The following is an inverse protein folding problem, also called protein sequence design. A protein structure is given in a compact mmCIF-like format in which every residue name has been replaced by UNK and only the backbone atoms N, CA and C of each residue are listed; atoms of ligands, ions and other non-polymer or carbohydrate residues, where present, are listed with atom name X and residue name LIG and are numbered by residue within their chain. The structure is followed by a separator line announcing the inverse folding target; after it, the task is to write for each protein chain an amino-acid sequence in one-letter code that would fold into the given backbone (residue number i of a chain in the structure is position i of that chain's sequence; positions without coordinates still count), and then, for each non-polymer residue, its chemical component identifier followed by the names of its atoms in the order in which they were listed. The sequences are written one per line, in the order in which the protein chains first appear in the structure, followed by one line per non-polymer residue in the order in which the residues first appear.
data_IF_158438466973
#
_entry.id   IF_158438466973
#
_cell.length_a   1.000
_cell.length_b   1.000
_cell.length_c   1.000
_cell.angle_alpha   90.00
_cell.angle_beta   90.00
_cell.angle_gamma   90.00
#
_symmetry.space_group_name_H-M   'P 1'
#
loop_
_entity.id
_entity.type
_entity.pdbx_description
1 polymer ?
#
# COMPACT_ATOMS: atom_id res chain seq x y z
N UNK A 1 9.93 26.90 0.87
CA UNK A 1 10.30 25.76 1.02
C UNK A 1 11.53 25.27 1.50
N UNK A 2 12.49 23.87 1.69
CA UNK A 2 13.83 23.54 2.26
C UNK A 2 14.47 23.54 1.07
N UNK A 3 14.19 23.88 -0.35
CA UNK A 3 14.65 24.35 -1.83
C UNK A 3 15.62 25.56 -1.31
N UNK A 4 16.81 25.53 -1.85
CA UNK A 4 17.81 26.88 -1.98
C UNK A 4 17.45 27.42 -0.78
N UNK A 5 17.84 26.70 0.65
CA UNK A 5 17.73 27.26 1.69
C UNK A 5 18.95 28.22 2.04
N UNK A 6 20.00 28.16 1.78
CA UNK A 6 21.39 29.37 1.51
C UNK A 6 21.25 29.63 0.33
N UNK A 7 20.40 30.03 -0.77
CA UNK A 7 20.99 30.36 -2.03
C UNK A 7 21.35 29.35 -3.25
N UNK A 8 22.02 28.04 -2.28
CA UNK A 8 22.37 27.42 -3.45
C UNK A 8 21.97 25.97 -3.46
N UNK A 9 22.12 25.57 -4.60
CA UNK A 9 21.14 24.28 -5.54
C UNK A 9 22.27 22.97 -4.26
N UNK A 10 23.26 23.20 -3.36
CA UNK A 10 23.82 22.07 -2.30
C UNK A 10 22.86 22.61 -1.06
N UNK A 11 23.54 22.46 0.06
CA UNK A 11 22.62 22.00 2.05
C UNK A 11 22.51 20.97 1.82
N UNK A 12 20.99 20.97 1.83
CA UNK A 12 20.40 19.85 2.96
C UNK A 12 20.32 18.61 1.16
N UNK A 13 20.67 19.31 -0.25
CA UNK A 13 20.55 17.97 -0.96
C UNK A 13 22.10 17.91 -1.94
N UNK A 14 21.61 17.17 -2.63
CA UNK A 14 23.01 17.25 -4.12
C UNK A 14 22.83 18.15 -4.98
N UNK A 15 24.18 18.20 -5.46
CA UNK A 15 24.20 19.38 -6.33
C UNK A 15 23.87 18.36 -7.79
N UNK A 16 23.26 19.41 -8.88
CA UNK A 16 23.69 18.92 -10.17
C UNK A 16 22.56 17.90 -10.61
N UNK A 17 22.28 16.74 -11.05
CA UNK A 17 21.67 15.99 -11.69
C UNK A 17 21.04 14.55 -10.40
N UNK A 18 23.01 14.57 -9.77
CA UNK A 18 22.07 13.38 -8.10
C UNK A 18 20.96 14.30 -7.22
N UNK A 19 20.70 15.94 -7.61
CA UNK A 19 19.75 16.45 -6.17
C UNK A 19 18.83 16.63 -6.92
N UNK A 20 18.45 16.08 -7.79
CA UNK A 20 17.27 16.11 -8.42
C UNK A 20 16.20 14.63 -9.25
N UNK A 21 14.75 14.74 -9.02
CA UNK A 21 14.15 13.78 -9.11
C UNK A 21 13.17 14.31 -10.31
N UNK A 22 13.48 13.88 -11.67
CA UNK A 22 12.82 14.02 -12.48
C UNK A 22 11.66 13.75 -12.96
N UNK A 23 10.56 12.44 -12.46
CA UNK A 23 9.75 12.77 -12.47
C UNK A 23 8.85 13.46 -11.67
N UNK A 24 9.33 13.31 -10.21
CA UNK A 24 8.68 14.30 -9.41
C UNK A 24 8.74 15.76 -9.63
N UNK A 25 10.08 16.02 -10.33
CA UNK A 25 9.89 17.37 -9.83
C UNK A 25 10.37 17.98 -8.94
N UNK A 26 11.55 16.76 -8.03
CA UNK A 26 11.49 17.30 -6.46
C UNK A 26 13.11 17.08 -6.15
N UNK A 27 14.09 17.55 -5.14
CA UNK A 27 15.03 17.83 -4.77
C UNK A 27 15.49 16.40 -3.80
N UNK A 28 16.46 15.93 -3.92
CA UNK A 28 16.72 14.34 -4.05
C UNK A 28 18.26 15.27 -2.47
N UNK A 29 17.86 14.23 -1.19
CA UNK A 29 18.59 14.64 0.19
C UNK A 29 20.58 14.00 -0.10
N UNK A 30 20.87 14.62 0.05
CA UNK A 30 22.20 14.64 0.74
C UNK A 30 22.33 13.65 2.36
N UNK A 31 22.60 12.09 1.83
CA UNK A 31 22.13 11.43 2.85
C UNK A 31 23.71 11.86 3.78
N UNK A 32 25.12 11.92 3.21
CA UNK A 32 26.03 11.56 3.54
C UNK A 32 26.63 13.10 4.41
N UNK A 33 25.50 13.73 4.55
CA UNK A 33 25.72 15.10 5.33
C UNK A 33 25.11 14.83 6.84
N UNK A 34 26.29 15.28 7.58
CA UNK A 34 25.73 15.45 9.35
C UNK A 34 24.24 16.08 9.56
N UNK A 35 24.42 17.39 8.91
CA UNK A 35 23.17 18.47 9.30
C UNK A 35 22.39 17.87 8.91
N UNK A 36 22.08 16.94 7.60
CA UNK A 36 20.94 16.05 7.18
C UNK A 36 20.63 15.00 7.67
N UNK A 37 21.08 14.46 8.34
CA UNK A 37 21.28 13.15 9.27
C UNK A 37 20.47 13.79 10.82
N UNK A 38 21.00 15.12 10.76
CA UNK A 38 20.50 15.65 12.13
C UNK A 38 19.03 15.60 11.88
N UNK A 39 19.03 16.69 11.05
CA UNK A 39 17.62 17.21 10.73
C UNK A 39 16.42 16.26 10.57
N UNK A 40 16.73 14.51 9.91
CA UNK A 40 16.30 14.13 9.45
C UNK A 40 15.64 13.18 10.60
N UNK A 41 16.24 12.53 11.30
CA UNK A 41 16.37 12.32 12.97
C UNK A 41 15.57 12.78 13.81
N UNK A 42 15.69 13.86 13.96
CA UNK A 42 15.46 15.09 14.75
C UNK A 42 13.66 14.94 14.04
N UNK A 43 13.83 15.07 13.14
CA UNK A 43 11.93 15.17 12.70
C UNK A 43 11.43 13.73 13.18
N UNK A 44 11.92 12.81 13.16
CA UNK A 44 11.67 11.75 13.22
C UNK A 44 10.75 11.87 14.68
N UNK A 45 12.27 12.21 15.46
CA UNK A 45 11.80 12.19 16.85
C UNK A 45 10.78 13.23 17.44
N UNK A 46 10.68 13.86 16.39
CA UNK A 46 10.04 15.22 16.78
C UNK A 46 8.30 15.44 16.63
N UNK A 47 7.92 14.46 15.70
CA UNK A 47 6.98 13.87 15.52
C UNK A 47 6.04 12.54 16.59
N UNK A 48 6.99 12.24 17.11
CA UNK A 48 6.73 11.27 18.32
C UNK A 48 6.61 11.92 19.53
N UNK A 49 7.44 12.32 19.79
CA UNK A 49 7.60 13.24 21.34
C UNK A 49 6.35 14.49 21.31
N UNK A 50 6.01 15.35 20.12
CA UNK A 50 5.21 16.81 20.28
C UNK A 50 3.76 15.82 20.01
N UNK A 51 3.70 14.81 19.10
CA UNK A 51 2.46 14.43 18.43
C UNK A 51 2.17 13.34 18.87
N UNK A 52 2.71 12.47 19.45
CA UNK A 52 2.40 11.30 20.19
C UNK A 52 2.27 10.17 18.80
N UNK A 53 3.32 9.84 18.34
CA UNK A 53 2.76 8.95 16.75
C UNK A 53 3.28 7.63 17.50
N UNK A 54 2.69 6.37 17.41
CA UNK A 54 3.14 5.29 17.37
C UNK A 54 4.46 4.76 16.69
N UNK A 55 4.19 5.13 14.86
CA UNK A 55 5.49 4.66 13.94
C UNK A 55 5.36 5.64 12.91
N UNK A 56 5.69 5.03 11.82
CA UNK A 56 5.75 6.13 10.65
C UNK A 56 5.83 4.56 9.23
N UNK A 57 5.10 5.40 8.19
CA UNK A 57 5.45 5.04 6.90
C UNK A 57 6.01 5.87 6.18
N UNK A 58 7.71 5.14 6.06
CA UNK A 58 8.66 5.83 5.15
C UNK A 58 8.08 5.68 3.17
N UNK A 59 7.92 6.86 3.00
CA UNK A 59 7.37 6.66 1.33
C UNK A 59 8.60 6.70 0.45
N UNK A 60 8.04 6.30 -0.55
CA UNK A 60 8.80 6.21 -1.51
C UNK A 60 10.50 6.19 -1.38
N UNK A 61 10.47 4.76 -0.76
CA UNK A 61 12.26 4.17 -0.08
C UNK A 61 12.54 3.23 -1.22
N UNK A 62 12.03 3.08 -2.26
CA UNK A 62 12.01 2.72 -3.38
C UNK A 62 13.29 3.59 -4.08
N UNK A 63 12.74 4.81 -4.25
CA UNK A 63 13.85 6.26 -4.73
C UNK A 63 14.69 6.15 -4.17
N UNK A 64 14.77 5.66 -2.71
CA UNK A 64 16.03 6.00 -2.05
C UNK A 64 16.79 4.99 -1.89
N UNK A 65 16.22 3.76 -2.57
CA UNK A 65 17.55 2.76 -2.39
C UNK A 65 18.56 2.35 -3.72
N UNK A 66 17.63 2.93 -4.42
CA UNK A 66 18.44 2.93 -5.91
C UNK A 66 19.09 4.35 -6.35
N UNK A 67 20.03 4.43 -7.05
CA UNK A 67 20.61 5.59 -7.67
C UNK A 67 19.84 6.10 -9.06
N UNK A 68 19.18 4.97 -9.85
CA UNK A 68 17.96 4.70 -10.89
C UNK A 68 16.81 5.21 -10.48
N UNK A 69 16.36 5.57 -8.96
CA UNK A 69 15.10 5.38 -8.43
C UNK A 69 13.99 4.75 -8.93
N UNK A 70 14.41 3.33 -8.87
CA UNK A 70 13.33 2.52 -9.90
C UNK A 70 13.06 2.78 -11.17
N UNK A 71 13.50 3.83 -11.40
CA UNK A 71 13.07 3.94 -13.03
C UNK A 71 13.47 3.24 -13.99
N UNK A 72 13.05 2.69 -14.61
CA UNK A 72 13.09 1.80 -16.47
C UNK A 72 14.16 0.63 -15.43
N UNK A 73 13.55 0.25 -14.01
CA UNK A 73 14.44 -1.09 -13.85
C UNK A 73 13.41 -2.19 -13.80
N UNK A 74 13.76 -3.33 -13.69
CA UNK A 74 12.69 -4.43 -13.31
C UNK A 74 13.44 -5.40 -12.36
N UNK A 75 12.49 -5.86 -11.38
CA UNK A 75 13.33 -6.34 -10.43
C UNK A 75 11.91 -7.53 -10.82
N UNK A 76 13.10 -8.80 -10.56
CA UNK A 76 12.89 -9.89 -11.66
C UNK A 76 13.06 -10.86 -10.48
N UNK A 77 13.99 -10.46 -9.37
CA UNK A 77 14.31 -11.33 -8.24
C UNK A 77 15.72 -11.39 -8.18
N UNK A 78 16.06 -11.79 -9.03
CA UNK A 78 17.87 -11.48 -8.90
C UNK A 78 18.65 -10.64 -8.24
N UNK A 79 19.49 -11.63 -7.47
CA UNK A 79 20.29 -10.36 -6.24
C UNK A 79 20.96 -9.44 -6.59
N UNK A 80 21.69 -9.65 -8.03
CA UNK A 80 22.03 -8.41 -9.09
C UNK A 80 21.55 -7.62 -8.79
N UNK A 81 20.21 -7.20 -8.95
CA UNK A 81 19.54 -5.99 -9.19
C UNK A 81 19.14 -5.14 -7.66
N UNK A 82 19.31 -6.33 -6.39
CA UNK A 82 19.26 -5.28 -5.48
C UNK A 82 20.71 -5.02 -4.43
N UNK A 83 22.05 -5.96 -5.35
CA UNK A 83 23.25 -5.66 -4.78
C UNK A 83 24.24 -5.50 -5.72
N UNK A 84 24.32 -3.85 -5.65
CA UNK A 84 25.02 -3.46 -7.18
C UNK A 84 25.52 -2.14 -6.93
N UNK A 85 26.47 -1.84 -7.85
CA UNK A 85 26.48 -0.05 -7.89
C UNK A 85 25.44 0.90 -7.86
N UNK A 86 24.24 0.43 -8.57
CA UNK A 86 23.52 1.19 -8.41
C UNK A 86 22.71 1.47 -6.88
N UNK A 87 23.02 0.66 -6.05
CA UNK A 87 22.39 1.07 -4.58
C UNK A 87 22.90 2.29 -3.91
N UNK A 88 22.04 3.20 -3.11
CA UNK A 88 22.52 4.10 -2.69
C UNK A 88 23.23 3.95 -1.18
N UNK A 89 23.97 3.60 -1.09
CA UNK A 89 24.54 2.97 0.03
C UNK A 89 24.58 4.29 1.56
N UNK A 90 24.29 5.39 0.82
CA UNK A 90 23.81 6.69 1.91
C UNK A 90 22.86 6.43 2.36
N UNK A 91 21.88 6.67 1.39
CA UNK A 91 20.55 6.44 1.99
C UNK A 91 19.93 5.28 2.48
N UNK A 92 20.90 4.04 2.40
CA UNK A 92 20.86 2.94 3.32
C UNK A 92 20.91 2.83 4.23
N UNK A 93 22.38 3.61 4.78
CA UNK A 93 22.82 3.84 5.86
C UNK A 93 21.72 4.78 6.88
N UNK A 94 21.16 5.92 6.53
CA UNK A 94 20.34 6.68 6.81
C UNK A 94 18.98 5.43 7.42
N UNK A 95 18.66 5.21 6.80
CA UNK A 95 17.35 4.16 6.98
C UNK A 95 17.69 3.00 7.87
N UNK A 96 18.78 2.67 8.05
CA UNK A 96 19.35 1.59 9.48
C UNK A 96 19.32 2.46 10.23
N UNK A 97 20.08 3.23 10.39
CA UNK A 97 20.87 4.59 11.38
C UNK A 97 19.25 4.82 12.19
N UNK A 98 18.62 5.29 11.12
CA UNK A 98 16.70 5.94 11.43
C UNK A 98 15.63 4.95 12.76
N UNK A 99 15.81 3.56 11.68
CA UNK A 99 15.17 2.15 12.14
C UNK A 99 16.01 1.54 13.47
N UNK A 100 17.20 1.85 13.71
CA UNK A 100 17.71 1.90 15.32
C UNK A 100 17.63 2.87 15.95
N UNK A 101 17.49 3.71 16.03
CA UNK A 101 17.52 5.06 16.45
C UNK A 101 15.92 4.90 17.12
N UNK A 102 15.03 4.73 16.36
CA UNK A 102 13.52 4.64 16.53
C UNK A 102 13.54 3.63 17.42
N UNK A 103 13.77 2.26 16.96
CA UNK A 103 13.77 1.07 18.12
C UNK A 103 14.35 1.10 19.37
N UNK A 104 15.32 2.16 19.71
CA UNK A 104 16.38 2.24 20.74
C UNK A 104 15.16 3.43 21.35
N UNK A 105 14.79 4.28 20.85
CA UNK A 105 13.78 4.93 21.49
C UNK A 105 12.59 4.35 22.33
N UNK A 106 12.02 3.64 21.55
CA UNK A 106 10.69 2.87 21.88
C UNK A 106 10.91 1.39 20.92
N UNK A 107 10.59 0.38 22.30
CA UNK A 107 10.49 -0.48 21.18
C UNK A 107 9.39 -1.11 20.81
N UNK A 108 8.10 -0.54 20.81
CA UNK A 108 7.27 -0.68 19.82
C UNK A 108 7.01 0.13 18.69
N UNK A 109 7.49 1.37 18.70
CA UNK A 109 7.28 1.44 17.16
C UNK A 109 7.26 0.82 16.17
N UNK A 110 6.69 1.06 15.35
CA UNK A 110 6.41 0.21 13.90
C UNK A 110 6.95 1.28 13.10
N UNK A 111 7.46 0.98 12.05
CA UNK A 111 8.33 1.08 11.00
C UNK A 111 7.63 0.34 9.38
N UNK A 112 7.17 0.95 8.46
CA UNK A 112 6.95 0.40 6.92
C UNK A 112 7.28 0.89 6.24
N UNK A 113 8.25 0.33 4.71
CA UNK A 113 8.75 0.49 4.12
C UNK A 113 7.73 0.32 2.97
N UNK A 114 7.45 1.88 2.27
CA UNK A 114 6.78 2.34 0.69
C UNK A 114 7.60 1.47 -0.41
N UNK A 115 8.43 -0.03 -0.78
CA UNK A 115 9.32 -0.09 -1.31
C UNK A 115 8.32 -1.11 -2.20
N UNK A 116 8.75 -0.75 -3.68
CA UNK A 116 8.30 -1.80 -4.95
C UNK A 116 9.20 -3.04 -5.25
N UNK A 117 10.56 -2.36 -5.00
CA UNK A 117 11.52 -3.09 -5.52
C UNK A 117 11.79 -4.86 -5.20
N UNK A 118 11.15 -4.85 -4.13
CA UNK A 118 11.67 -6.19 -3.21
C UNK A 118 12.69 -6.76 -2.51
N UNK A 119 13.86 -5.57 -1.87
CA UNK A 119 15.12 -5.63 -1.25
C UNK A 119 14.57 -6.87 -0.35
N UNK A 120 15.83 -7.72 -0.03
CA UNK A 120 15.80 -8.51 0.38
C UNK A 120 16.52 -7.97 1.45
N UNK A 121 16.08 -8.49 3.24
CA UNK A 121 16.51 -8.11 4.35
C UNK A 121 16.02 -6.38 4.57
N UNK A 122 15.26 -5.70 3.61
CA UNK A 122 14.46 -4.26 4.40
C UNK A 122 13.92 -4.44 5.72
N UNK A 123 12.92 -5.69 5.89
CA UNK A 123 11.56 -5.94 6.80
C UNK A 123 12.74 -6.53 7.95
N UNK A 124 14.02 -6.64 7.92
CA UNK A 124 15.28 -7.86 9.23
C UNK A 124 15.32 -6.76 9.83
N UNK A 125 15.72 -7.02 11.69
CA UNK A 125 16.65 -6.10 12.51
C UNK A 125 17.93 -5.96 12.34
N UNK A 126 17.99 -4.57 12.46
CA UNK A 126 19.43 -4.13 11.92
C UNK A 126 20.62 -5.18 12.87
N UNK A 127 20.54 -5.66 13.95
CA UNK A 127 20.98 -6.85 14.68
C UNK A 127 21.28 -7.86 14.02
N UNK A 128 21.03 -8.47 12.96
CA UNK A 128 20.71 -9.54 11.79
C UNK A 128 21.33 -8.92 10.89
N UNK A 129 21.58 -7.69 10.79
CA UNK A 129 22.68 -6.88 9.35
C UNK A 129 21.27 -6.90 8.24
N UNK A 130 19.67 -6.18 8.88
CA UNK A 130 18.70 -5.95 7.93
C UNK A 130 18.98 -4.02 8.29
N UNK A 131 18.08 -3.67 7.47
CA UNK A 131 17.88 -2.26 7.01
C UNK A 131 16.62 -2.12 8.65
N UNK A 132 16.18 -3.05 9.38
CA UNK A 132 14.92 -2.79 10.75
C UNK A 132 14.00 -2.15 10.24
N UNK A 133 12.85 -2.09 9.22
CA UNK A 133 11.59 -1.62 9.29
C UNK A 133 10.86 -3.15 9.87
N UNK A 134 9.65 -2.75 10.29
CA UNK A 134 9.17 -4.16 10.93
C UNK A 134 8.23 -4.85 9.65
N UNK A 135 7.62 -4.11 8.90
CA UNK A 135 6.93 -4.58 7.65
C UNK A 135 7.05 -3.56 6.32
N UNK A 136 6.69 -4.07 5.41
CA UNK A 136 6.76 -3.47 3.93
C UNK A 136 5.09 -3.68 3.34
N UNK A 137 5.22 -2.74 2.22
CA UNK A 137 3.69 -2.88 1.62
C UNK A 137 3.84 -4.16 0.67
N UNK A 138 2.67 -4.74 0.33
CA UNK A 138 2.67 -5.47 -0.83
C UNK A 138 1.93 -4.92 -1.53
N UNK A 139 2.65 -4.48 -2.80
CA UNK A 139 2.16 -3.19 -3.44
C UNK A 139 1.80 -3.82 -4.81
N UNK A 140 2.50 -5.13 -5.26
CA UNK A 140 2.04 -5.88 -5.94
C UNK A 140 0.56 -6.81 -6.35
N UNK A 141 -0.43 -6.67 -4.76
CA UNK A 141 -1.72 -7.07 -4.96
C UNK A 141 -2.26 -6.31 -5.47
N UNK A 142 -2.58 -5.09 -5.26
CA UNK A 142 -3.44 -4.22 -5.92
C UNK A 142 -3.47 -4.68 -7.44
N UNK A 143 -2.10 -4.32 -8.05
CA UNK A 143 -1.71 -4.51 -9.40
C UNK A 143 -2.46 -5.80 -9.72
N UNK A 144 -2.46 -6.97 -9.64
CA UNK A 144 -2.84 -8.35 -9.38
C UNK A 144 -4.44 -7.85 -9.62
N UNK A 145 -5.43 -7.11 -8.76
CA UNK A 145 -6.90 -6.86 -9.25
C UNK A 145 -7.03 -6.15 -10.10
N UNK A 146 -6.31 -5.11 -10.33
CA UNK A 146 -6.65 -4.39 -11.69
C UNK A 146 -6.28 -4.79 -12.98
N UNK A 147 -5.27 -5.49 -13.29
CA UNK A 147 -5.08 -6.82 -14.35
C UNK A 147 -6.30 -7.66 -14.41
N UNK A 148 -6.63 -8.21 -13.36
CA UNK A 148 -7.79 -8.95 -13.87
C UNK A 148 -9.29 -8.21 -13.90
N UNK A 149 -9.64 -6.93 -12.87
CA UNK A 149 -10.99 -6.09 -13.25
C UNK A 149 -10.86 -5.65 -14.48
N UNK A 150 -9.71 -5.26 -15.27
CA UNK A 150 -9.09 -4.31 -16.74
C UNK A 150 -9.52 -5.16 -17.39
N UNK A 151 -8.59 -6.42 -17.44
CA UNK A 151 -8.74 -6.58 -18.80
C UNK A 151 -8.91 -8.52 -19.29
N UNK A 152 -9.71 -8.89 -17.94
CA UNK A 152 -9.60 -10.36 -18.07
C UNK A 152 -11.17 -10.67 -17.44
N UNK A 153 -12.09 -12.04 -18.02
CA UNK A 153 -13.11 -12.03 -17.64
C UNK A 153 -13.76 -12.52 -16.68
N UNK A 154 -14.36 -13.18 -15.66
CA UNK A 154 -14.40 -13.82 -14.46
C UNK A 154 -14.13 -15.49 -14.95
N UNK A 155 -14.65 -15.98 -15.90
CA UNK A 155 -13.61 -17.18 -16.23
C UNK A 155 -12.50 -17.61 -16.40
N UNK A 156 -11.71 -16.45 -17.07
CA UNK A 156 -10.52 -16.25 -17.92
C UNK A 156 -9.61 -16.30 -16.47
N UNK A 157 -9.93 -16.12 -14.71
CA UNK A 157 -9.49 -15.58 -13.64
C UNK A 157 -8.65 -16.58 -13.92
N UNK A 158 -7.26 -16.83 -13.77
CA UNK A 158 -6.02 -18.00 -13.05
C UNK A 158 -6.03 -17.70 -11.72
N UNK A 159 -6.48 -19.10 -11.02
CA UNK A 159 -6.86 -18.71 -10.02
C UNK A 159 -5.31 -19.46 -9.09
N UNK A 160 -4.24 -19.84 -10.14
CA UNK A 160 -3.05 -20.16 -9.32
C UNK A 160 -2.13 -19.41 -9.43
N UNK A 161 -2.17 -17.90 -10.21
CA UNK A 161 -1.38 -16.98 -10.55
C UNK A 161 -1.79 -16.15 -9.46
N UNK A 162 -3.53 -15.63 -9.25
CA UNK A 162 -4.03 -15.06 -8.19
C UNK A 162 -3.10 -15.50 -7.11
N UNK A 163 -3.77 -16.67 -6.29
CA UNK A 163 -2.79 -17.08 -5.20
C UNK A 163 -1.19 -17.11 -4.95
N UNK A 164 -0.59 -17.29 -6.37
CA UNK A 164 0.99 -17.00 -6.03
C UNK A 164 1.16 -15.34 -5.87
N UNK A 165 0.78 -15.06 -6.21
CA UNK A 165 0.48 -13.48 -5.65
C UNK A 165 0.52 -13.03 -4.49
N UNK A 166 -0.61 -13.54 -3.65
CA UNK A 166 -1.29 -13.54 -2.51
C UNK A 166 0.00 -13.57 -1.47
N UNK A 167 0.52 -14.97 -2.07
CA UNK A 167 1.30 -15.31 -1.14
C UNK A 167 2.57 -15.76 -1.61
N UNK A 168 3.21 -15.28 -2.05
CA UNK A 168 4.95 -14.74 -2.95
C UNK A 168 5.20 -13.38 -2.27
N UNK A 169 5.74 -13.56 -0.69
CA UNK A 169 6.24 -12.98 0.15
C UNK A 169 7.78 -13.55 0.67
N UNK A 170 8.24 -12.38 1.49
CA UNK A 170 9.94 -13.39 1.73
C UNK A 170 9.68 -13.89 3.18
N UNK A 171 9.90 -15.06 3.32
CA UNK A 171 9.24 -15.54 5.01
C UNK A 171 10.07 -14.70 6.09
N UNK A 172 9.30 -14.29 7.16
CA UNK A 172 10.19 -13.81 8.12
C UNK A 172 10.34 -12.37 8.08
N UNK A 173 9.73 -12.01 6.64
CA UNK A 173 9.68 -10.60 7.16
C UNK A 173 8.15 -10.12 6.30
N UNK A 174 7.84 -9.16 7.24
CA UNK A 174 6.25 -9.30 7.55
C UNK A 174 5.49 -8.01 6.10
N UNK A 175 4.62 -8.57 5.80
CA UNK A 175 4.37 -7.76 4.98
C UNK A 175 2.61 -7.48 5.06
N UNK A 176 2.14 -5.83 4.52
CA UNK A 176 1.06 -5.12 4.82
C UNK A 176 0.53 -5.12 3.56
N UNK A 177 -1.11 -6.13 3.82
CA UNK A 177 -1.68 -6.42 2.12
C UNK A 177 -2.73 -5.78 2.43
N UNK A 178 -2.94 -5.36 1.23
CA UNK A 178 -4.11 -4.61 0.83
C UNK A 178 -4.56 -4.64 -0.55
N UNK A 179 -5.58 -4.60 -1.06
CA UNK A 179 -6.50 -4.92 -2.21
C UNK A 179 -6.79 -3.83 -2.92
N UNK A 180 -6.90 -2.44 -2.54
CA UNK A 180 -6.60 -1.10 -3.18
C UNK A 180 -6.17 -0.33 -2.26
N UNK A 181 -5.56 0.81 -3.24
CA UNK A 181 -4.53 1.95 -2.07
C UNK A 181 -5.32 2.98 -2.62
N UNK A 182 -4.72 4.64 -1.94
CA UNK A 182 -4.79 5.89 -2.22
C UNK A 182 -4.68 5.82 -3.15
N UNK A 183 -3.42 5.65 -4.57
CA UNK A 183 -3.33 5.87 -5.38
C UNK A 183 -4.28 5.28 -6.88
N UNK A 184 -5.01 4.21 -6.35
CA UNK A 184 -6.06 3.74 -7.22
C UNK A 184 -7.36 4.72 -7.08
N UNK A 185 -7.42 5.34 -5.73
CA UNK A 185 -8.27 6.18 -5.39
C UNK A 185 -8.53 7.51 -6.13
N UNK A 186 -7.62 7.95 -6.87
CA UNK A 186 -6.60 9.08 -7.42
C UNK A 186 -7.35 8.72 -8.82
N UNK A 187 -8.17 10.46 -9.89
CA UNK A 187 -8.22 11.00 -10.62
C UNK A 187 -7.23 9.75 -11.72
N UNK A 188 -7.54 9.29 -12.77
CA UNK A 188 -6.80 8.41 -13.93
C UNK A 188 -6.44 6.41 -13.26
N UNK A 189 -7.34 6.42 -12.11
CA UNK A 189 -7.53 5.17 -12.22
C UNK A 189 -9.31 4.80 -11.34
N UNK A 190 -9.42 3.88 -10.97
CA UNK A 190 -11.00 3.60 -10.51
C UNK A 190 -10.59 2.71 -9.41
N UNK A 191 -11.32 2.76 -8.31
CA UNK A 191 -11.44 1.95 -7.09
C UNK A 191 -11.96 0.94 -7.56
N UNK A 192 -12.06 -0.73 -6.55
CA UNK A 192 -12.37 -1.58 -7.35
C UNK A 192 -13.55 -2.10 -7.16
N UNK A 193 -15.00 -0.97 -6.53
CA UNK A 193 -15.96 -0.83 -6.76
C UNK A 193 -16.73 -0.46 -8.34
N UNK A 194 -15.81 0.86 -8.23
CA UNK A 194 -15.98 1.89 -9.97
C UNK A 194 -15.72 0.71 -10.85
N UNK A 195 -14.57 -0.28 -10.51
CA UNK A 195 -14.00 -1.28 -12.19
C UNK A 195 -15.71 -2.60 -11.87
N UNK A 196 -15.90 -2.93 -10.05
CA UNK A 196 -16.74 -3.72 -10.86
C UNK A 196 -18.48 -3.68 -10.90
N UNK A 197 -18.80 -2.26 -10.55
CA UNK A 197 -19.97 -1.86 -10.93
C UNK A 197 -20.34 -0.55 -11.67
N UNK A 198 -19.41 0.56 -12.13
CA UNK A 198 -19.19 1.25 -13.04
C UNK A 198 -20.39 2.39 -12.50
N UNK A 199 -20.93 3.01 -13.49
CA UNK A 199 -22.49 3.51 -13.17
C UNK A 199 -23.30 3.08 -12.92
N UNK A 200 -23.63 1.64 -12.92
CA UNK A 200 -25.07 1.47 -12.19
C UNK A 200 -24.99 1.14 -10.29
N UNK A 201 -23.62 2.24 -9.87
CA UNK A 201 -23.79 2.50 -8.77
C UNK A 201 -24.48 3.70 -8.10
N UNK A 202 -24.83 4.61 -9.08
CA UNK A 202 -26.03 5.73 -9.08
C UNK A 202 -27.50 5.38 -9.10
N UNK A 203 -27.91 4.43 -9.63
CA UNK A 203 -29.29 3.79 -9.88
C UNK A 203 -29.48 2.54 -9.01
N UNK A 204 -28.58 1.92 -8.60
CA UNK A 204 -28.93 0.75 -8.39
C UNK A 204 -28.33 0.01 -6.64
N UNK A 205 -27.71 0.90 -6.42
CA UNK A 205 -27.31 1.04 -4.74
C UNK A 205 -28.49 1.13 -4.01
N UNK A 206 -29.88 1.64 -4.26
CA UNK A 206 -30.84 1.59 -3.13
C UNK A 206 -31.42 0.23 -3.23
N UNK A 207 -31.44 -0.38 -2.03
CA UNK A 207 -31.94 -1.50 -1.11
C UNK A 207 -33.61 -1.52 -2.29
N UNK A 208 -34.43 -0.49 -2.68
CA UNK A 208 -35.62 -0.36 -3.13
C UNK A 208 -35.51 -0.74 -4.65
N UNK A 209 -34.48 -0.45 -5.48
CA UNK A 209 -34.16 -1.12 -6.38
C UNK A 209 -34.68 -2.10 -7.32
N UNK A 210 -35.09 -1.81 -8.62
CA UNK A 210 -34.92 -3.15 -9.19
C UNK A 210 -34.06 -4.49 -8.87
N UNK A 211 -33.65 -5.30 -9.11
CA UNK A 211 -32.28 -6.61 -9.05
C UNK A 211 -31.22 -5.91 -10.81
N UNK A 212 -30.05 -6.37 -10.03
CA UNK A 212 -29.21 -5.90 -10.74
C UNK A 212 -28.08 -6.94 -10.92
N UNK A 213 -27.63 -7.47 -11.57
CA UNK A 213 -27.22 -8.41 -11.84
C UNK A 213 -25.39 -7.73 -11.73
N UNK A 214 -25.33 -6.74 -12.25
CA UNK A 214 -23.89 -6.13 -11.62
C UNK A 214 -23.62 -5.15 -10.70
N UNK A 215 -24.86 -5.08 -9.97
CA UNK A 215 -24.30 -4.64 -8.62
C UNK A 215 -24.18 -5.93 -7.53
N UNK A 216 -25.16 -6.98 -7.94
CA UNK A 216 -24.83 -8.20 -7.03
C UNK A 216 -24.07 -8.49 -7.00
N UNK A 217 -23.21 -8.99 -8.63
CA UNK A 217 -22.00 -9.08 -8.32
C UNK A 217 -20.80 -8.35 -7.98
N UNK A 218 -20.80 -7.01 -8.22
CA UNK A 218 -20.26 -6.04 -7.32
C UNK A 218 -20.29 -6.16 -5.71
N UNK A 219 -20.73 -6.21 -5.55
CA UNK A 219 -21.02 -6.37 -3.77
C UNK A 219 -20.29 -7.42 -3.50
N UNK A 220 -20.52 -8.48 -3.96
CA UNK A 220 -19.88 -10.00 -3.78
C UNK A 220 -18.30 -10.07 -3.96
N UNK A 221 -17.87 -10.29 -5.36
CA UNK A 221 -16.71 -9.54 -5.54
C UNK A 221 -15.65 -9.03 -4.65
N UNK A 222 -16.37 -7.77 -4.43
CA UNK A 222 -15.83 -6.59 -3.32
C UNK A 222 -15.42 -7.18 -2.55
N UNK A 223 -16.35 -7.68 -1.42
CA UNK A 223 -15.77 -8.86 -0.46
C UNK A 223 -15.19 -9.68 -0.28
N UNK A 224 -15.24 -10.84 -1.33
CA UNK A 224 -14.65 -11.50 -1.60
C UNK A 224 -12.93 -11.28 -1.71
N UNK A 225 -12.55 -10.81 -2.61
CA UNK A 225 -11.61 -9.78 -2.74
C UNK A 225 -10.85 -9.71 -1.56
N UNK A 226 -11.48 -8.69 -0.75
CA UNK A 226 -10.73 -7.86 0.60
C UNK A 226 -10.86 -8.81 1.44
N UNK A 227 -11.48 -10.09 1.42
CA UNK A 227 -11.39 -11.24 2.51
C UNK A 227 -9.87 -12.12 1.99
N UNK A 228 -9.88 -12.61 0.76
CA UNK A 228 -8.64 -13.00 0.12
C UNK A 228 -7.37 -12.29 0.52
N UNK A 229 -7.67 -11.33 0.15
CA UNK A 229 -6.48 -10.49 0.35
C UNK A 229 -6.16 -10.20 1.77
N UNK A 230 -7.03 -10.08 2.86
CA UNK A 230 -6.61 -10.21 4.30
C UNK A 230 -6.19 -11.48 4.94
N UNK A 231 -7.05 -12.65 4.23
CA UNK A 231 -6.56 -13.61 4.78
C UNK A 231 -5.30 -14.23 4.11
N UNK A 232 -4.83 -14.14 3.13
CA UNK A 232 -3.70 -14.83 2.11
C UNK A 232 -2.73 -13.78 1.56
N UNK A 233 -3.08 -12.48 1.82
CA UNK A 233 -1.83 -11.14 1.29
C UNK A 233 -1.09 -11.09 2.60
N UNK A 234 -0.75 -11.38 3.44
CA UNK A 234 0.25 -10.36 4.78
C UNK A 234 -0.39 -10.79 5.82
N UNK A 235 0.63 -10.54 6.76
CA UNK A 235 1.11 -10.34 8.11
C UNK A 235 0.24 -9.59 8.97
N UNK A 236 -0.19 -7.84 8.26
CA UNK A 236 -1.08 -7.04 8.25
C UNK A 236 -2.06 -6.78 7.22
N UNK A 237 -3.06 -6.04 7.23
CA UNK A 237 -3.86 -5.12 6.88
C UNK A 237 -3.88 -3.82 6.60
N UNK A 238 -4.16 -3.09 5.64
CA UNK A 238 -4.19 -1.94 5.41
C UNK A 238 -5.50 -1.40 4.16
N UNK A 239 -6.23 -0.43 4.86
CA UNK A 239 -7.45 0.03 4.16
C UNK A 239 -7.57 1.26 4.21
N UNK A 240 -8.08 1.94 2.66
CA UNK A 240 -7.70 3.73 2.59
C UNK A 240 -9.25 4.25 2.91
N UNK A 241 -8.94 5.18 3.19
CA UNK A 241 -10.89 5.92 4.04
C UNK A 241 -11.60 5.75 2.86
N UNK A 242 -12.92 5.20 3.01
CA UNK A 242 -13.88 5.20 1.98
C UNK A 242 -13.60 3.58 0.91
N UNK A 243 -12.69 3.07 1.34
CA UNK A 243 -12.82 1.80 0.43
C UNK A 243 -13.22 0.73 0.92
N UNK A 244 -13.48 0.83 2.59
CA UNK A 244 -14.28 0.07 3.22
C UNK A 244 -15.26 -0.38 2.64
N UNK A 245 -16.50 0.55 2.10
CA UNK A 245 -17.64 0.44 2.24
C UNK A 245 -17.80 0.48 0.41
N UNK A 246 -16.82 0.67 0.17
CA UNK A 246 -17.08 0.41 -1.72
C UNK A 246 -17.50 1.87 -2.08
N UNK A 247 -16.91 3.52 -1.60
CA UNK A 247 -16.96 4.21 -1.95
C UNK A 247 -16.99 4.79 -3.53
N UNK A 248 -17.86 5.35 -4.17
CA UNK A 248 -17.90 5.49 -5.69
C UNK A 248 -17.33 6.34 -6.12
N UNK A 249 -17.16 6.52 -7.68
CA UNK A 249 -16.39 7.65 -7.75
C UNK A 249 -15.07 8.06 -7.76
N UNK A 250 -14.37 8.56 -7.65
CA UNK A 250 -12.44 9.06 -7.28
C UNK A 250 -12.47 10.36 -6.55
N UNK A 251 -11.24 10.02 -5.95
CA UNK A 251 -10.65 11.45 -5.49
C UNK A 251 -9.81 12.19 -6.36
N UNK A 252 -10.42 13.35 -6.41
CA UNK A 252 -9.60 14.65 -7.27
C UNK A 252 -9.06 15.62 -6.74
N UNK A 253 -7.91 15.76 -6.44
CA UNK A 253 -7.42 17.31 -5.71
C UNK A 253 -8.19 18.26 -6.83
N UNK A 254 -7.96 19.72 -5.91
CA UNK A 254 -8.10 20.83 -6.72
C UNK A 254 -7.01 21.33 -7.47
N UNK A 255 -6.70 21.40 -8.99
CA UNK A 255 -6.06 21.85 -9.77
C UNK A 255 -6.78 22.75 -10.96
N UNK A 256 -5.36 23.24 -12.12
CA UNK A 256 -5.59 23.88 -13.24
C UNK A 256 -6.75 22.99 -14.25
N UNK A 257 -6.40 21.54 -14.26
CA UNK A 257 -6.94 20.67 -15.12
C UNK A 257 -8.57 20.49 -14.47
N UNK A 258 -8.78 21.07 -13.25
CA UNK A 258 -10.40 20.88 -13.14
C UNK A 258 -10.81 22.36 -12.45
N UNK A 259 -10.57 23.38 -13.03
CA UNK A 259 -10.62 24.55 -12.44
C UNK A 259 -10.81 24.68 -11.05
N UNK A 260 -9.99 24.03 -9.83
CA UNK A 260 -9.78 24.60 -8.68
C UNK A 260 -10.72 23.60 -7.97
N UNK A 261 -11.57 22.56 -8.68
CA UNK A 261 -12.32 21.87 -8.23
C UNK A 261 -12.14 21.20 -7.09
N UNK A 262 -13.21 21.52 -6.07
CA UNK A 262 -12.98 20.85 -4.16
C UNK A 262 -13.99 19.36 -4.21
N UNK A 263 -14.95 19.39 -5.51
CA UNK A 263 -16.27 18.54 -5.65
C UNK A 263 -16.24 16.75 -5.07
N UNK A 264 -14.80 16.45 -6.07
CA UNK A 264 -13.96 15.11 -5.85
C UNK A 264 -13.06 14.86 -4.38
N UNK A 265 -12.31 16.38 -3.80
CA UNK A 265 -11.75 16.05 -2.97
C UNK A 265 -12.56 16.23 -1.43
N UNK A 266 -13.48 14.61 -1.53
CA UNK A 266 -14.65 14.66 -0.15
C UNK A 266 -14.53 13.08 0.16
N UNK A 267 -15.08 12.61 1.04
CA UNK A 267 -15.21 11.40 1.39
C UNK A 267 -17.43 11.81 1.71
N UNK A 268 -18.04 10.70 0.89
CA UNK A 268 -19.42 10.51 0.89
C UNK A 268 -19.84 9.84 2.16
N UNK A 269 -19.50 10.43 3.59
CA UNK A 269 -19.83 9.24 5.02
C UNK A 269 -21.49 9.40 4.54
N UNK A 270 -22.27 10.18 4.66
CA UNK A 270 -23.95 10.04 4.75
C UNK A 270 -23.97 8.41 3.93
N UNK A 271 -23.26 7.63 2.84
CA UNK A 271 -23.83 6.80 1.90
C UNK A 271 -23.75 5.80 2.72
N UNK A 272 -23.21 5.67 4.26
CA UNK A 272 -23.01 4.31 5.07
C UNK A 272 -24.16 4.72 5.75
N UNK A 273 -24.87 5.45 6.30
CA UNK A 273 -25.52 6.17 6.99
C UNK A 273 -27.28 6.02 6.91
N UNK A 274 -27.19 6.03 5.37
CA UNK A 274 -28.73 5.68 4.78
C UNK A 274 -28.66 4.45 4.65
N UNK A 275 -30.02 4.01 5.77
CA UNK A 275 -30.38 2.47 5.72
C UNK A 275 -31.36 1.89 4.25
N UNK A 276 -31.25 3.03 3.53
CA UNK A 276 -31.86 2.59 2.35
C UNK A 276 -30.83 2.09 1.12
N UNK A 277 -29.12 2.53 1.42
CA UNK A 277 -28.50 2.37 0.39
C UNK A 277 -27.94 1.40 0.81
N UNK A 278 -26.95 0.46 -0.46
CA UNK A 278 -26.58 -0.74 0.16
C UNK A 278 -25.01 -1.10 0.18
N UNK A 279 -24.30 0.36 0.31
CA UNK A 279 -22.95 0.58 0.63
C UNK A 279 -22.87 -0.06 2.46
N UNK A 280 -23.96 0.46 3.07
CA UNK A 280 -23.82 -0.37 4.61
C UNK A 280 -23.53 -2.12 4.42
N UNK A 281 -23.57 -2.40 3.35
CA UNK A 281 -23.62 -4.23 3.46
C UNK A 281 -22.24 -4.32 3.41
N UNK A 282 -21.09 -3.45 2.37
CA UNK A 282 -19.67 -3.76 2.38
C UNK A 282 -19.20 -3.25 3.66
N UNK A 283 -19.51 -2.30 4.29
CA UNK A 283 -19.02 -1.53 5.42
C UNK A 283 -19.32 -2.68 6.46
N UNK A 284 -20.92 -3.30 6.66
CA UNK A 284 -20.76 -4.34 7.46
C UNK A 284 -19.95 -5.42 7.48
N UNK A 285 -19.64 -6.13 6.25
CA UNK A 285 -18.76 -6.69 6.21
C UNK A 285 -17.22 -6.67 6.27
N UNK A 286 -17.08 -6.02 6.34
CA UNK A 286 -15.53 -5.04 6.62
C UNK A 286 -15.54 -5.10 8.37
N UNK A 287 -16.55 -4.71 8.86
CA UNK A 287 -16.58 -4.22 10.10
C UNK A 287 -16.70 -6.04 10.58
N UNK A 288 -17.07 -6.77 10.14
CA UNK A 288 -17.14 -8.57 11.05
C UNK A 288 -15.70 -8.64 10.59
N UNK A 289 -15.44 -8.57 9.50
CA UNK A 289 -14.02 -9.30 8.85
C UNK A 289 -12.40 -9.24 9.98
N UNK A 290 -12.55 -7.69 9.90
CA UNK A 290 -11.72 -7.27 11.07
C UNK A 290 -12.00 -7.55 12.46
N UNK A 291 -14.00 -7.78 12.81
CA UNK A 291 -13.63 -8.36 14.09
C UNK A 291 -13.38 -9.52 14.93
N UNK A 292 -13.43 -10.49 13.29
CA UNK A 292 -13.63 -11.93 12.91
C UNK A 292 -11.76 -12.11 13.28
N UNK A 293 -10.74 -11.59 12.56
CA UNK A 293 -9.67 -11.10 12.80
C UNK A 293 -8.98 -10.76 14.34
N UNK A 294 -9.40 -9.64 14.70
CA UNK A 294 -9.33 -9.64 16.26
C UNK A 294 -9.69 -11.14 17.54
N UNK A 295 -10.93 -11.95 16.77
CA UNK A 295 -10.84 -12.98 17.62
C UNK A 295 -10.05 -14.35 16.86
N UNK A 296 -9.84 -14.35 15.70
CA UNK A 296 -9.18 -15.35 15.37
C UNK A 296 -7.42 -15.64 15.06
N UNK A 297 -6.96 -14.27 14.72
CA UNK A 297 -5.41 -13.84 14.72
C UNK A 297 -4.93 -14.40 13.62
N UNK A 298 -5.65 -14.31 12.59
CA UNK A 298 -5.19 -15.03 11.73
C UNK A 298 -3.63 -14.21 11.08
N UNK A 299 -3.58 -13.05 11.18
CA UNK A 299 -2.81 -12.06 10.16
C UNK A 299 -0.99 -12.38 11.51
N UNK A 300 -1.29 -12.93 12.44
CA UNK A 300 -0.48 -12.90 13.75
C UNK A 300 -0.11 -14.45 13.92
N UNK A 301 0.21 -14.77 12.35
CA UNK A 301 0.52 -15.94 11.89
C UNK A 301 1.44 -16.50 11.20
N UNK A 302 1.67 -17.86 11.34
CA UNK A 302 2.59 -18.16 9.84
C UNK A 302 1.76 -18.15 8.50
N UNK A 303 2.38 -18.05 7.65
CA UNK A 303 1.63 -18.32 6.12
C UNK A 303 0.72 -19.11 6.05
N UNK A 304 -0.82 -18.79 5.63
CA UNK A 304 -1.73 -20.27 4.91
C UNK A 304 -1.10 -21.56 4.32
N UNK A 305 -1.64 -22.45 4.90
CA UNK A 305 -1.96 -23.45 4.04
C UNK A 305 -2.78 -23.46 2.63
N UNK A 306 -2.21 -23.11 1.58
CA UNK A 306 -3.16 -23.58 0.55
C UNK A 306 -3.49 -25.04 -0.23
N UNK A 307 -4.79 -25.44 0.22
CA UNK A 307 -4.60 -26.90 -0.31
C UNK A 307 -5.73 -27.36 -1.59
N UNK A 308 -6.32 -26.15 -1.97
CA UNK A 308 -7.09 -25.81 -3.33
C UNK A 308 -6.50 -24.95 -3.79
N UNK A 309 -6.66 -24.75 -5.51
CA UNK A 309 -6.70 -23.83 -6.34
C UNK A 309 -6.67 -24.24 -7.92
N UNK A 310 -8.35 -24.43 -7.42
CA UNK A 310 -8.87 -25.45 -8.86
C UNK A 310 -9.74 -24.19 -9.56
N UNK A 311 -8.48 -24.57 -11.02
CA UNK A 311 -8.96 -23.68 -12.07
C UNK A 311 -10.40 -23.57 -12.80
N UNK A 312 -10.92 -24.52 -13.27
CA UNK A 312 -11.82 -25.46 -13.99
C UNK A 312 -13.57 -24.15 -12.67
N UNK A 313 -13.12 -24.93 -11.81
CA UNK A 313 -14.42 -24.35 -10.79
C UNK A 313 -14.18 -23.14 -10.17
N UNK A 314 -13.01 -22.62 -10.18
CA UNK A 314 -12.72 -21.32 -9.37
C UNK A 314 -12.67 -21.43 -7.76
N UNK A 315 -12.32 -22.12 -7.70
CA UNK A 315 -12.32 -22.39 -6.12
C UNK A 315 -11.01 -22.57 -5.42
N UNK A 316 -10.86 -21.28 -4.27
CA UNK A 316 -9.53 -21.68 -3.61
C UNK A 316 -10.06 -21.81 -1.98
N UNK A 317 -9.07 -23.08 -1.34
CA UNK A 317 -9.38 -23.14 -0.21
C UNK A 317 -8.24 -23.61 0.32
N UNK A 318 -8.24 -22.68 1.56
CA UNK A 318 -6.85 -22.52 2.51
C UNK A 318 -6.93 -22.76 3.73
N UNK A 319 -5.97 -22.72 4.71
CA UNK A 319 -6.13 -22.85 6.20
C UNK A 319 -4.93 -21.62 6.73
N UNK A 320 -5.78 -21.16 7.57
CA UNK A 320 -5.19 -20.01 8.48
C UNK A 320 -5.14 -19.61 10.07
N UNK A 321 -4.37 -20.43 10.91
CA UNK A 321 -4.88 -20.30 12.02
C UNK A 321 -5.69 -21.32 12.31
N UNK A 322 -5.59 -22.42 12.31
CA UNK A 322 -6.37 -23.41 12.87
C UNK A 322 -6.51 -23.87 14.26
#
# INVERSE_FOLDING_TARGET
GLNQFDGTNACYFHDGARGEHSLWDSRLFNYSEFEVLRFLLSNLRWWRDEYGFDGYRFDGVTSMLYHSRGIGEGFSGDYNEYFGLNVDTEALIYLAVANYFLHKLDPNVVTIAEDVSGMPTLCRPTAECGIGFDARLGMAIPDKWIELLKGTSDEAWNIGNLVHTLTNRRYKETTVAYAESHDQALVGDKTIAFWLMGKEMYTHMSTMSEPNLIIDRGLALHKMIRLITHSLGGEAYLNFMGNEFGHPEWLDFPRIGNNESFHYARRQWHLIDDQMLKYRFLNEFDRVMNLTEEQYHWLDCNPAYVSCKHEDDKTIAAERNN
#
